data_IF_580608099899
#
_entry.id   IF_580608099899
#
_cell.length_a   1.000
_cell.length_b   1.000
_cell.length_c   1.000
_cell.angle_alpha   90.00
_cell.angle_beta   90.00
_cell.angle_gamma   90.00
#
_symmetry.space_group_name_H-M   'P 1'
#
loop_
_entity.id
_entity.type
_entity.pdbx_description
1 polymer ?
#
# COMPACT_ATOMS: atom_id res chain seq x y z
N UNK A 1 11.70 -13.52 29.05
CA UNK A 1 10.43 -13.80 28.46
C UNK A 1 11.13 -15.27 27.71
N UNK A 2 9.94 -16.18 27.28
CA UNK A 2 10.20 -17.54 26.66
C UNK A 2 9.45 -17.46 25.74
N UNK A 3 9.64 -18.07 24.56
CA UNK A 3 8.94 -17.63 23.28
C UNK A 3 7.98 -19.21 22.99
N UNK A 4 6.91 -18.86 23.04
CA UNK A 4 5.91 -20.04 22.55
C UNK A 4 5.61 -20.47 21.44
N UNK A 5 5.06 -19.63 20.82
CA UNK A 5 4.73 -19.04 19.12
C UNK A 5 4.92 -18.17 18.60
N UNK A 6 5.21 -18.41 17.34
CA UNK A 6 5.32 -16.96 16.45
C UNK A 6 4.46 -17.36 15.33
N UNK A 7 3.57 -16.56 14.99
CA UNK A 7 3.02 -16.35 13.36
C UNK A 7 3.84 -15.44 12.45
N UNK A 8 4.52 -15.99 11.54
CA UNK A 8 4.92 -15.12 10.69
C UNK A 8 4.20 -14.78 9.10
N UNK A 9 3.93 -13.86 8.67
CA UNK A 9 3.82 -13.71 7.31
C UNK A 9 4.30 -12.82 6.50
N UNK A 10 4.94 -12.87 5.17
CA UNK A 10 5.81 -12.67 4.35
C UNK A 10 5.08 -12.42 2.99
N UNK A 11 4.41 -10.96 2.32
CA UNK A 11 4.02 -10.82 1.21
C UNK A 11 5.36 -10.01 0.09
N UNK A 12 5.14 -10.81 -0.87
CA UNK A 12 6.08 -10.39 -2.35
C UNK A 12 5.04 -9.95 -3.51
N UNK A 13 5.04 -9.28 -4.10
CA UNK A 13 4.32 -8.72 -4.93
C UNK A 13 4.93 -8.92 -6.39
N UNK A 14 4.73 -9.42 -7.53
CA UNK A 14 5.42 -9.62 -9.12
C UNK A 14 4.43 -9.22 -9.91
N UNK A 15 4.68 -8.17 -10.84
CA UNK A 15 3.24 -7.99 -12.00
C UNK A 15 4.40 -6.88 -13.06
N UNK A 16 4.13 -7.38 -14.22
CA UNK A 16 4.69 -6.35 -15.46
C UNK A 16 3.89 -4.95 -15.33
N UNK A 17 3.74 -4.09 -15.97
CA UNK A 17 2.97 -3.16 -16.01
C UNK A 17 2.19 -3.75 -17.52
N UNK A 18 0.80 -3.74 -17.98
CA UNK A 18 0.21 -3.69 -19.16
C UNK A 18 1.03 -2.33 -19.87
N UNK A 19 1.31 -1.10 -19.52
CA UNK A 19 2.02 -0.09 -20.11
C UNK A 19 3.30 0.43 -20.10
N UNK A 20 4.17 -0.54 -20.06
CA UNK A 20 5.53 0.03 -19.32
C UNK A 20 6.33 1.07 -19.62
N UNK A 21 7.15 2.06 -18.65
CA UNK A 21 7.80 3.26 -18.83
C UNK A 21 9.28 2.76 -20.11
N UNK A 22 9.45 3.91 -20.34
CA UNK A 22 10.85 3.56 -21.22
C UNK A 22 12.18 4.05 -20.05
N UNK A 23 13.14 3.66 -20.17
CA UNK A 23 14.15 3.25 -19.25
C UNK A 23 14.43 4.83 -19.39
N UNK A 24 14.99 5.16 -21.10
CA UNK A 24 15.56 6.30 -21.22
C UNK A 24 14.77 7.80 -20.52
N UNK A 25 13.86 7.92 -20.51
CA UNK A 25 12.78 8.49 -20.16
C UNK A 25 12.74 8.73 -18.71
N UNK A 26 13.56 8.07 -17.70
CA UNK A 26 13.56 8.09 -16.00
C UNK A 26 14.80 9.31 -16.29
N UNK A 27 14.71 10.32 -15.25
CA UNK A 27 15.76 11.11 -15.01
C UNK A 27 15.33 11.39 -13.30
N UNK A 28 16.69 12.01 -13.03
CA UNK A 28 16.97 12.23 -11.94
C UNK A 28 15.94 13.46 -11.76
N UNK A 29 15.25 13.90 -10.28
CA UNK A 29 14.27 14.66 -9.98
C UNK A 29 14.40 14.81 -8.34
N UNK A 30 13.86 16.11 -7.90
CA UNK A 30 13.42 15.87 -6.20
C UNK A 30 12.50 15.67 -5.87
N UNK A 31 11.98 14.90 -4.79
CA UNK A 31 10.62 14.83 -3.94
C UNK A 31 10.79 15.35 -2.92
N UNK A 32 9.34 16.18 -2.63
CA UNK A 32 9.11 16.82 -1.42
C UNK A 32 8.77 15.38 -0.38
N UNK A 33 9.27 15.39 0.83
CA UNK A 33 9.38 14.72 1.82
C UNK A 33 7.85 15.55 2.81
N UNK A 34 7.52 14.85 3.91
CA UNK A 34 6.46 15.45 4.41
C UNK A 34 6.71 16.37 5.31
N UNK A 35 8.37 16.16 6.00
CA UNK A 35 8.72 17.58 6.41
C UNK A 35 9.28 18.81 6.14
N UNK A 36 8.86 18.27 4.66
CA UNK A 36 9.14 19.27 3.63
C UNK A 36 10.95 19.77 2.94
N UNK A 37 11.52 18.64 3.41
CA UNK A 37 12.95 17.94 2.71
C UNK A 37 12.77 17.68 1.80
N UNK A 38 13.58 17.98 0.38
CA UNK A 38 13.95 17.58 -0.91
C UNK A 38 14.59 15.87 -0.79
N UNK A 39 14.28 15.29 -1.68
CA UNK A 39 15.52 13.89 -1.48
C UNK A 39 15.76 13.48 -3.28
N UNK A 40 16.40 13.44 -3.72
CA UNK A 40 16.49 13.00 -5.11
C UNK A 40 16.12 11.78 -4.97
N UNK A 41 15.72 11.68 -6.34
CA UNK A 41 15.07 10.69 -6.88
C UNK A 41 15.26 10.09 -8.49
N UNK A 42 14.66 9.10 -9.13
CA UNK A 42 14.49 8.46 -9.89
C UNK A 42 13.09 8.82 -10.40
N UNK A 43 13.09 9.16 -11.25
CA UNK A 43 11.67 10.24 -11.59
C UNK A 43 11.26 9.14 -13.24
N UNK A 44 10.08 8.28 -12.93
CA UNK A 44 10.05 7.38 -14.52
C UNK A 44 8.67 8.67 -14.90
N UNK A 45 9.35 8.61 -16.41
CA UNK A 45 7.24 9.18 -16.85
C UNK A 45 7.30 8.27 -17.73
N UNK A 46 5.90 8.71 -18.24
CA UNK A 46 5.43 8.54 -19.46
C UNK A 46 4.01 9.14 -20.08
N UNK A 47 4.02 9.18 -21.00
CA UNK A 47 2.77 9.92 -22.02
C UNK A 47 1.60 8.48 -21.97
N UNK A 48 0.61 9.16 -21.21
CA UNK A 48 -0.18 8.14 -21.69
C UNK A 48 -1.69 8.47 -22.35
N UNK A 49 -2.35 7.39 -23.34
CA UNK A 49 -3.21 7.73 -23.69
C UNK A 49 -4.41 6.75 -23.25
N UNK A 50 -5.74 7.53 -22.39
CA UNK A 50 -7.02 6.93 -22.18
C UNK A 50 -6.43 6.01 -20.88
N UNK A 51 -5.75 6.46 -20.44
CA UNK A 51 -5.48 6.08 -18.12
C UNK A 51 -6.92 6.28 -17.82
N UNK A 52 -7.01 5.46 -16.68
CA UNK A 52 -7.97 5.06 -15.71
C UNK A 52 -7.62 6.61 -14.67
N UNK A 53 -8.38 7.53 -14.92
CA UNK A 53 -7.89 8.59 -13.80
C UNK A 53 -9.40 9.40 -13.55
N UNK A 54 -8.79 9.94 -12.52
CA UNK A 54 -10.09 10.33 -11.73
C UNK A 54 -9.95 11.73 -11.01
N UNK A 55 -10.14 12.98 -11.46
CA UNK A 55 -10.22 14.06 -10.55
C UNK A 55 -11.14 14.49 -8.95
N UNK A 56 -10.38 13.91 -7.68
CA UNK A 56 -12.04 14.24 -6.66
C UNK A 56 -11.62 15.29 -6.27
N UNK A 57 -12.56 15.97 -6.55
CA UNK A 57 -13.09 17.63 -5.62
C UNK A 57 -13.13 17.43 -4.30
N UNK A 58 -14.11 16.61 -3.81
CA UNK A 58 -14.16 16.39 -2.34
C UNK A 58 -13.20 15.94 -1.50
N UNK A 59 -12.44 15.25 -1.83
CA UNK A 59 -10.84 15.01 -1.30
C UNK A 59 -9.86 15.78 -1.67
N UNK A 60 -9.62 16.87 -2.81
CA UNK A 60 -8.66 17.42 -3.52
C UNK A 60 -7.36 16.50 -3.66
N UNK A 61 -7.56 15.49 -4.67
CA UNK A 61 -6.91 14.69 -4.91
C UNK A 61 -7.06 13.79 -6.28
N UNK A 62 -6.27 13.67 -7.01
CA UNK A 62 -5.98 13.12 -8.07
C UNK A 62 -5.61 11.58 -8.01
N UNK A 63 -6.48 10.44 -9.16
CA UNK A 63 -6.10 9.17 -9.43
C UNK A 63 -6.03 8.92 -10.18
N UNK A 64 -4.75 7.44 -10.55
CA UNK A 64 -4.56 6.71 -11.26
C UNK A 64 -4.54 5.55 -11.31
N UNK A 65 -5.31 4.83 -11.71
CA UNK A 65 -5.42 2.95 -12.01
C UNK A 65 -4.71 2.78 -13.09
N UNK A 66 -3.39 2.00 -12.50
CA UNK A 66 -2.61 1.74 -13.39
C UNK A 66 -2.54 0.38 -13.26
N UNK A 67 -2.43 -0.46 -14.62
CA UNK A 67 -2.78 -2.32 -15.02
C UNK A 67 -1.94 -2.95 -14.63
N UNK A 68 -1.71 -4.49 -14.69
CA UNK A 68 -0.67 -5.23 -14.97
C UNK A 68 -1.23 -6.16 -15.89
N UNK A 69 -0.01 -6.50 -16.84
CA UNK A 69 0.01 -7.35 -17.61
C UNK A 69 -0.91 -9.06 -17.09
N UNK A 70 -1.80 -9.14 -18.12
CA UNK A 70 -1.83 -10.76 -17.80
C UNK A 70 -3.05 -10.72 -16.24
N UNK A 71 -2.76 -9.64 -15.63
CA UNK A 71 -3.29 -9.75 -14.16
C UNK A 71 -4.98 -8.81 -14.43
N UNK A 72 -5.50 -9.50 -13.41
CA UNK A 72 -6.77 -8.72 -12.80
C UNK A 72 -6.38 -7.55 -11.55
N UNK A 73 -5.53 -8.02 -10.66
CA UNK A 73 -4.21 -6.55 -9.97
C UNK A 73 -4.29 -5.26 -10.81
N UNK A 74 -4.51 -4.22 -9.92
CA UNK A 74 -3.92 -2.74 -10.22
C UNK A 74 -3.10 -2.03 -9.35
N UNK A 75 -2.65 -1.25 -9.45
CA UNK A 75 -2.09 -0.15 -8.76
C UNK A 75 -2.32 0.95 -8.84
N UNK A 76 -3.83 1.52 -7.55
CA UNK A 76 -3.92 2.63 -7.31
C UNK A 76 -3.70 3.74 -6.81
N UNK A 77 -2.83 4.73 -7.42
CA UNK A 77 -2.10 5.89 -6.88
C UNK A 77 -3.17 7.13 -6.70
N UNK A 78 -2.81 7.81 -5.69
CA UNK A 78 -3.62 8.48 -5.13
C UNK A 78 -3.22 9.80 -4.53
N UNK A 79 -2.77 10.98 -5.45
CA UNK A 79 -1.60 12.04 -4.87
C UNK A 79 -2.81 13.38 -4.93
N UNK A 80 -3.12 13.66 -2.93
CA UNK A 80 -3.13 14.88 -2.91
C UNK A 80 -2.62 16.56 -4.01
N UNK A 81 -4.01 17.42 -4.15
CA UNK A 81 -3.64 18.67 -5.36
C UNK A 81 -2.37 19.17 -4.50
N UNK A 82 -2.39 19.45 -2.89
CA UNK A 82 -1.43 20.65 -2.90
C UNK A 82 -0.58 19.17 -2.09
N UNK A 83 0.83 20.05 -2.10
CA UNK A 83 2.43 19.10 -1.31
C UNK A 83 2.29 18.93 -0.18
N UNK A 84 1.14 19.62 0.85
CA UNK A 84 1.27 19.77 1.96
C UNK A 84 0.16 18.66 2.45
N UNK A 85 -0.46 18.37 1.58
CA UNK A 85 -2.25 17.62 1.56
C UNK A 85 -2.41 16.26 2.15
N UNK A 86 -1.43 15.58 2.28
CA UNK A 86 -1.15 13.91 2.42
C UNK A 86 -2.06 14.01 3.92
N UNK A 87 -1.17 14.40 4.57
CA UNK A 87 -2.70 14.55 5.95
C UNK A 87 -3.86 14.34 6.38
N UNK A 88 -4.24 15.21 5.74
CA UNK A 88 -6.11 15.70 5.34
C UNK A 88 -6.45 14.61 4.52
N UNK A 89 -5.87 14.17 3.19
CA UNK A 89 -6.41 13.19 2.63
C UNK A 89 -6.65 11.68 3.45
N UNK A 90 -5.06 11.38 4.53
CA UNK A 90 -5.49 10.50 5.10
C UNK A 90 -6.53 10.45 6.11
N UNK A 91 -6.39 11.63 6.60
CA UNK A 91 -7.73 11.74 7.67
C UNK A 91 -9.47 11.41 6.46
N UNK A 92 -9.43 12.37 5.82
CA UNK A 92 -10.60 12.21 5.00
C UNK A 92 -11.04 10.55 4.36
N UNK A 93 -9.68 9.90 3.95
CA UNK A 93 -9.91 8.34 3.54
C UNK A 93 -10.25 7.35 4.76
N UNK A 94 -9.75 7.49 5.84
CA UNK A 94 -9.80 6.95 7.10
C UNK A 94 -10.43 6.85 7.76
N UNK A 95 -11.17 8.09 8.10
CA UNK A 95 -12.18 8.53 8.59
C UNK A 95 -13.29 7.80 8.45
N UNK A 96 -13.93 6.82 9.94
CA UNK A 96 -15.10 6.14 9.68
C UNK A 96 -16.15 6.99 10.79
N UNK A 97 -16.78 7.91 9.92
CA UNK A 97 -17.82 8.04 10.34
C UNK A 97 -18.93 7.56 11.01
N UNK A 98 -19.63 7.49 12.35
CA UNK A 98 -20.66 6.98 12.60
C UNK A 98 -22.00 7.11 12.23
N UNK A 99 -22.48 6.36 10.74
CA UNK A 99 -24.14 6.69 10.49
C UNK A 99 -24.75 6.46 11.52
N UNK A 100 -26.25 7.27 11.39
CA UNK A 100 -26.83 7.05 12.24
C UNK A 100 -27.34 5.34 12.13
N UNK A 101 -27.16 4.43 11.68
CA UNK A 101 -27.20 3.44 11.35
C UNK A 101 -26.63 2.45 11.34
N UNK A 102 -25.12 3.06 12.23
CA UNK A 102 -24.56 2.23 13.10
C UNK A 102 -23.14 1.49 12.23
N UNK A 103 -23.25 1.81 10.61
CA UNK A 103 -22.09 1.47 10.23
C UNK A 103 -21.55 2.56 9.46
N UNK A 104 -19.95 2.28 10.22
CA UNK A 104 -18.93 3.27 10.14
C UNK A 104 -18.73 3.53 8.50
N UNK A 105 -18.83 4.90 7.82
CA UNK A 105 -18.92 5.63 6.63
C UNK A 105 -17.43 5.18 6.06
N UNK A 106 -17.24 4.58 5.20
CA UNK A 106 -15.75 4.64 4.47
C UNK A 106 -16.32 4.76 3.02
N UNK A 107 -17.32 6.15 2.80
CA UNK A 107 -17.49 6.60 1.74
C UNK A 107 -16.35 7.10 0.96
N UNK A 108 -15.42 7.76 1.30
CA UNK A 108 -14.21 8.12 0.47
C UNK A 108 -13.50 7.12 -0.64
N UNK A 109 -12.52 5.75 0.95
CA UNK A 109 -12.32 4.94 0.35
C UNK A 109 -12.51 3.95 -0.59
N UNK A 110 -14.16 3.39 -0.63
CA UNK A 110 -15.21 3.43 -1.71
C UNK A 110 -15.27 4.02 -2.45
N UNK A 111 -15.53 4.94 -2.54
CA UNK A 111 -15.66 6.11 -3.71
C UNK A 111 -14.01 6.06 -4.63
N UNK A 112 -12.64 5.79 -3.57
CA UNK A 112 -11.62 6.06 -4.71
C UNK A 112 -10.89 4.71 -5.27
N UNK A 113 -11.48 3.86 -4.81
CA UNK A 113 -11.45 1.96 -4.92
C UNK A 113 -12.26 1.87 -6.51
N UNK A 114 -13.73 2.36 -6.70
CA UNK A 114 -14.64 1.84 -7.54
C UNK A 114 -14.08 2.89 -8.87
N UNK A 115 -14.12 1.83 -9.61
CA UNK A 115 -13.44 2.40 -10.67
C UNK A 115 -14.92 2.63 -11.74
N UNK A 116 -15.75 2.95 -10.88
CA UNK A 116 -16.99 3.43 -11.72
C UNK A 116 -16.70 4.77 -11.41
N UNK A 117 -15.81 5.94 -10.67
CA UNK A 117 -15.34 7.12 -10.84
C UNK A 117 -14.62 7.81 -11.51
N UNK A 118 -13.88 6.41 -12.37
CA UNK A 118 -12.80 6.78 -13.55
C UNK A 118 -13.27 6.66 -14.58
N UNK A 119 -12.68 8.19 -15.60
CA UNK A 119 -12.82 8.15 -16.89
C UNK A 119 -11.55 8.20 -17.51
N UNK A 120 -11.41 7.78 -18.65
CA UNK A 120 -10.45 7.68 -19.59
C UNK A 120 -9.62 9.22 -20.20
N UNK A 121 -8.58 9.52 -19.64
CA UNK A 121 -8.15 10.87 -19.85
C UNK A 121 -6.65 10.50 -20.68
N UNK A 122 -5.45 11.58 -21.09
CA UNK A 122 -4.45 11.62 -21.58
C UNK A 122 -4.01 12.07 -20.17
N UNK A 123 -2.80 11.78 -19.93
CA UNK A 123 -2.23 11.84 -18.89
C UNK A 123 -0.34 12.01 -18.87
N UNK A 124 0.24 12.60 -18.65
CA UNK A 124 1.06 12.84 -18.39
C UNK A 124 1.77 12.25 -16.95
N UNK A 125 2.11 11.25 -16.78
CA UNK A 125 2.43 10.22 -15.32
C UNK A 125 3.86 10.35 -14.70
N UNK A 126 3.92 11.36 -13.79
CA UNK A 126 5.41 11.31 -13.09
C UNK A 126 5.33 10.41 -11.94
N UNK A 127 6.18 9.20 -12.13
CA UNK A 127 6.33 8.05 -10.94
C UNK A 127 7.56 7.84 -10.46
N UNK A 128 7.50 8.16 -8.84
CA UNK A 128 8.98 7.59 -8.70
C UNK A 128 9.00 6.15 -8.78
N UNK A 129 10.15 5.80 -8.83
CA UNK A 129 10.80 4.63 -8.50
C UNK A 129 11.05 4.35 -7.28
N UNK A 130 10.18 3.55 -6.51
CA UNK A 130 10.42 3.16 -5.13
C UNK A 130 10.21 1.90 -4.92
N UNK A 131 10.81 1.50 -3.26
CA UNK A 131 10.82 0.06 -2.82
C UNK A 131 10.22 0.52 -1.22
N UNK A 132 9.53 -0.90 -0.92
CA UNK A 132 8.86 -1.23 0.61
C UNK A 132 9.45 -1.83 0.97
N UNK A 133 10.04 -1.96 1.97
CA UNK A 133 10.48 -3.58 2.74
C UNK A 133 11.49 -4.29 2.53
N UNK A 134 12.19 -3.45 1.23
CA UNK A 134 13.79 -3.94 0.85
C UNK A 134 14.34 -3.38 2.33
N UNK A 135 15.30 -4.25 3.04
CA UNK A 135 15.84 -3.81 4.36
C UNK A 135 15.54 -3.41 5.50
N UNK A 136 13.99 -3.13 5.34
CA UNK A 136 13.56 -2.86 6.88
C UNK A 136 13.07 -4.28 8.01
N UNK A 137 12.87 -4.22 9.27
CA UNK A 137 12.43 -5.29 9.71
C UNK A 137 10.96 -5.59 9.85
N UNK A 138 10.98 -6.80 9.88
CA UNK A 138 9.75 -7.39 9.94
C UNK A 138 8.76 -6.61 10.96
N UNK A 139 7.64 -6.05 10.67
CA UNK A 139 6.50 -5.24 11.34
C UNK A 139 6.09 -6.12 12.43
N UNK A 140 6.22 -5.96 13.79
CA UNK A 140 5.54 -6.69 14.85
C UNK A 140 4.20 -6.19 15.19
N UNK A 141 3.20 -6.93 15.09
CA UNK A 141 1.47 -6.54 14.83
C UNK A 141 0.74 -6.93 16.33
N UNK A 142 1.58 -6.91 17.37
CA UNK A 142 1.35 -7.26 18.56
C UNK A 142 0.42 -6.39 19.46
N UNK A 143 0.80 -5.20 19.17
CA UNK A 143 0.28 -4.13 19.92
C UNK A 143 -0.57 -3.42 18.93
N UNK A 144 -1.05 -3.58 17.60
CA UNK A 144 -1.69 -3.15 16.62
C UNK A 144 -3.18 -4.34 16.79
N UNK A 145 -2.63 -5.78 16.90
CA UNK A 145 -3.76 -6.82 16.66
C UNK A 145 -4.48 -6.72 18.56
N UNK A 146 -3.98 -6.07 19.52
CA UNK A 146 -3.99 -6.04 20.88
C UNK A 146 -4.81 -4.68 20.69
N UNK A 147 -5.16 -3.48 20.17
CA UNK A 147 -5.27 -2.27 20.40
C UNK A 147 -7.03 -2.83 19.39
N UNK A 148 -6.61 -3.49 17.64
CA UNK A 148 -8.11 -4.25 17.15
C UNK A 148 -9.05 -5.15 18.15
N UNK A 149 -8.35 -5.41 19.41
CA UNK A 149 -9.61 -6.33 20.31
C UNK A 149 -8.76 -8.17 20.07
N UNK A 150 -7.60 -8.13 19.12
CA UNK A 150 -6.88 -9.28 19.33
C UNK A 150 -5.79 -9.80 20.62
N UNK A 151 -6.32 -9.70 22.06
CA UNK A 151 -5.88 -9.67 22.66
C UNK A 151 -5.90 -10.85 23.12
N UNK A 152 -7.09 -11.78 23.53
CA UNK A 152 -6.34 -13.14 24.37
C UNK A 152 -5.42 -14.41 23.54
N UNK A 153 -5.38 -14.58 22.91
CA UNK A 153 -4.33 -14.98 21.63
C UNK A 153 -2.71 -14.61 22.38
N UNK A 154 -2.37 -13.51 23.25
CA UNK A 154 -1.17 -13.48 23.40
C UNK A 154 -0.70 -13.71 24.86
N UNK A 155 -2.24 -14.00 25.54
CA UNK A 155 -2.19 -14.21 26.96
C UNK A 155 -2.10 -15.31 27.27
N UNK A 156 -0.49 -15.92 28.34
CA UNK A 156 -0.49 -17.43 28.23
C UNK A 156 -1.55 -18.29 29.56
N UNK A 157 -2.38 -17.29 30.35
CA UNK A 157 -3.29 -17.60 30.67
C UNK A 157 -4.58 -17.96 30.28
N UNK A 158 -5.20 -17.13 29.24
CA UNK A 158 -6.15 -17.21 28.40
C UNK A 158 -6.41 -17.49 26.83
N UNK A 159 -5.15 -17.51 26.68
CA UNK A 159 -5.19 -18.37 25.18
C UNK A 159 -5.23 -19.64 25.02
N UNK A 160 -6.77 -20.08 24.34
CA UNK A 160 -7.05 -21.67 24.10
C UNK A 160 -6.19 -21.64 22.32
N UNK A 161 -5.36 -22.86 22.41
CA UNK A 161 -5.23 -22.61 20.76
C UNK A 161 -5.56 -25.08 21.02
N UNK A 162 -6.06 -24.85 21.96
CA UNK A 162 -6.61 -26.90 21.96
C UNK A 162 -6.85 -27.16 21.06
N UNK A 163 -7.56 -26.94 20.26
CA UNK A 163 -7.91 -26.68 18.88
C UNK A 163 -6.94 -27.63 17.33
N UNK A 164 -6.20 -26.60 17.77
CA UNK A 164 -4.98 -27.13 17.08
C UNK A 164 -3.90 -27.99 17.63
N UNK A 165 -3.41 -28.01 19.06
CA UNK A 165 -2.80 -28.61 19.71
C UNK A 165 -2.93 -29.10 20.82
N UNK A 166 -2.74 -30.47 21.20
CA UNK A 166 -2.47 -31.00 23.03
C UNK A 166 -1.57 -29.95 23.76
N UNK A 167 -0.66 -29.39 23.09
CA UNK A 167 0.58 -28.49 24.12
C UNK A 167 -0.58 -27.69 24.93
N UNK A 168 -0.01 -27.65 26.30
CA UNK A 168 -0.62 -26.79 27.14
C UNK A 168 0.05 -25.56 27.43
N UNK A 169 -0.69 -24.45 27.51
CA UNK A 169 0.13 -22.93 28.12
C UNK A 169 0.78 -22.29 26.69
N UNK A 170 0.19 -22.67 25.31
CA UNK A 170 0.59 -22.18 24.47
C UNK A 170 0.00 -20.60 23.99
N UNK A 171 0.48 -19.93 23.56
CA UNK A 171 0.04 -18.42 23.56
C UNK A 171 1.13 -17.85 22.17
N UNK A 172 0.84 -17.19 21.48
CA UNK A 172 1.51 -16.17 20.43
C UNK A 172 2.21 -15.13 21.35
N UNK A 173 3.43 -15.55 20.90
CA UNK A 173 4.29 -14.82 21.76
C UNK A 173 4.88 -12.88 20.21
N UNK A 174 5.21 -13.60 19.33
CA UNK A 174 4.38 -12.68 18.46
C UNK A 174 4.07 -12.76 16.99
N UNK A 175 3.76 -11.72 16.27
CA UNK A 175 3.03 -11.79 15.02
C UNK A 175 3.83 -10.73 14.23
N UNK A 176 4.88 -11.55 13.23
CA UNK A 176 5.72 -10.59 12.43
C UNK A 176 5.33 -10.67 10.97
N UNK A 177 5.03 -9.66 10.36
CA UNK A 177 4.61 -9.32 9.16
C UNK A 177 5.93 -8.47 8.35
N UNK A 178 5.79 -8.65 7.26
CA UNK A 178 6.69 -8.27 6.32
C UNK A 178 5.95 -7.73 4.81
N UNK A 179 6.32 -6.84 4.17
CA UNK A 179 6.04 -6.64 3.20
C UNK A 179 6.78 -5.91 1.85
N UNK A 180 7.27 -6.79 0.77
CA UNK A 180 8.35 -6.28 -0.05
C UNK A 180 7.30 -6.03 -1.44
N UNK A 181 8.07 -4.90 -1.63
CA UNK A 181 7.75 -4.17 -3.53
C UNK A 181 8.60 -3.15 -3.95
N UNK A 182 8.92 -3.42 -4.78
CA UNK A 182 9.51 -2.81 -5.85
C UNK A 182 8.71 -1.71 -6.85
N UNK A 183 8.82 -0.83 -7.30
CA UNK A 183 8.00 -0.29 -8.37
C UNK A 183 9.35 0.22 -9.38
N UNK A 184 9.33 0.15 -10.52
CA UNK A 184 10.52 0.22 -11.96
C UNK A 184 9.33 0.40 -13.09
N UNK A 185 10.27 1.06 -13.92
CA UNK A 185 9.68 1.17 -15.16
C UNK A 185 9.30 -0.26 -16.09
N UNK A 186 9.57 -1.55 -15.73
CA UNK A 186 8.88 -2.62 -15.81
C UNK A 186 7.36 -3.06 -15.28
N UNK A 187 7.76 -2.86 -14.17
CA UNK A 187 6.28 -3.16 -13.28
C UNK A 187 5.84 -2.93 -11.73
N UNK A 188 5.80 -3.59 -10.98
CA UNK A 188 5.78 -3.78 -9.70
C UNK A 188 6.51 -5.37 -9.56
N UNK A 189 8.22 -4.86 -9.42
CA UNK A 189 9.07 -6.02 -9.10
C UNK A 189 8.71 -7.16 -10.47
N UNK A 190 9.57 -6.67 -11.37
CA UNK A 190 10.26 -8.27 -12.33
C UNK A 190 11.98 -7.57 -12.61
N UNK A 191 12.10 -8.25 -11.49
CA UNK A 191 14.10 -7.78 -11.64
C UNK A 191 14.27 -9.32 -12.17
N UNK A 192 13.93 -8.99 -13.37
CA UNK A 192 14.59 -9.88 -14.59
C UNK A 192 14.48 -9.54 -15.75
N UNK A 193 14.74 -8.49 -16.28
CA UNK A 193 15.17 -8.16 -17.64
C UNK A 193 16.20 -7.41 -17.89
N UNK A 194 16.74 -7.82 -18.92
CA UNK A 194 18.75 -7.28 -19.43
C UNK A 194 19.79 -6.67 -18.45
N UNK A 195 20.50 -7.49 -18.20
CA UNK A 195 21.88 -7.19 -17.30
C UNK A 195 23.36 -8.28 -17.08
N UNK A 196 23.23 -9.03 -18.22
CA UNK A 196 24.25 -9.83 -18.93
C UNK A 196 24.46 -11.22 -17.69
#
# INVERSE_FOLDING_TARGET
HRTKMVIANAIYFKGLWTLPFEKSDTRDSQFTLLDGRKKDIKLMYKHMEGTSFCNFQNIEAKAVCLSFKESKLRMFILLPNREDGLPQLLNKIFTVCPTPHGKGDKLYLDMFLSLTHYYTEEVNLYLPRFKIGEGDPSVNLNDTMMKLGVSKIFDPDVADFSSLTDVRRLFVSSILHCAVLEVDEEGAEAAAATGI
#
